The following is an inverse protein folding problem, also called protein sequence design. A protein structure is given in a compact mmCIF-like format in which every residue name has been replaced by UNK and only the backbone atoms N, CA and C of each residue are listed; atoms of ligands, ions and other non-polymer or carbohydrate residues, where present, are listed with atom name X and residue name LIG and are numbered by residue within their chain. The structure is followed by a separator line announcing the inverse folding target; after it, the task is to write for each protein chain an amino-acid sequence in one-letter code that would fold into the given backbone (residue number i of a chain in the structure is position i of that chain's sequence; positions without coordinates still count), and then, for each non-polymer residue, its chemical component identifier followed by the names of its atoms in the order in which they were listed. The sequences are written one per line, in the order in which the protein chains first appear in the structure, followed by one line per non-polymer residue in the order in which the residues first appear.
data_IF_718281009238
#
_entry.id   IF_718281009238
#
_cell.length_a   1.000
_cell.length_b   1.000
_cell.length_c   1.000
_cell.angle_alpha   90.00
_cell.angle_beta   90.00
_cell.angle_gamma   90.00
#
_symmetry.space_group_name_H-M   'P 1'
#
loop_
_entity.id
_entity.type
_entity.pdbx_description
1 polymer ?
#
# COMPACT_ATOMS: atom_id res chain seq x y z
N UNK A 1 13.55 -12.79 1.24
CA UNK A 1 11.93 -12.83 0.66
C UNK A 1 11.05 -12.66 1.99
N UNK A 2 9.98 -11.71 2.30
CA UNK A 2 9.40 -10.91 3.12
C UNK A 2 9.06 -11.75 4.03
N UNK A 3 8.37 -11.31 4.94
CA UNK A 3 7.82 -12.17 6.13
C UNK A 3 7.37 -11.20 6.52
N UNK A 4 6.07 -10.77 6.79
CA UNK A 4 5.11 -9.68 7.30
C UNK A 4 5.49 -9.86 9.12
N UNK A 5 5.48 -10.96 9.13
CA UNK A 5 5.50 -11.15 11.24
C UNK A 5 6.89 -10.71 11.83
N UNK A 6 7.89 -10.58 11.09
CA UNK A 6 9.03 -9.82 11.53
C UNK A 6 9.45 -8.16 11.04
N UNK A 7 8.32 -7.82 10.10
CA UNK A 7 8.26 -6.34 10.42
C UNK A 7 7.43 -5.58 11.73
N UNK A 8 8.19 -4.40 11.99
CA UNK A 8 7.58 -3.88 13.25
C UNK A 8 7.69 -2.84 12.99
N UNK A 9 7.61 -1.14 13.30
CA UNK A 9 7.70 -0.07 13.58
C UNK A 9 9.07 0.41 12.87
N UNK A 10 9.96 -0.58 13.55
CA UNK A 10 11.56 0.45 13.49
C UNK A 10 12.42 -0.53 11.98
N UNK A 11 11.51 -2.01 12.04
CA UNK A 11 11.97 -2.96 11.25
C UNK A 11 11.79 -3.16 9.88
N UNK A 12 12.32 -3.23 8.85
CA UNK A 12 11.44 -4.07 7.66
C UNK A 12 11.35 -5.29 7.62
N UNK A 13 12.64 -6.15 8.15
CA UNK A 13 12.61 -7.21 8.47
C UNK A 13 13.40 -7.85 9.82
N UNK A 14 13.93 -9.31 10.44
CA UNK A 14 13.95 -9.40 11.15
C UNK A 14 15.63 -8.57 11.43
N UNK A 15 16.58 -8.06 12.17
CA UNK A 15 17.61 -7.73 12.51
C UNK A 15 18.08 -6.35 11.36
N UNK A 16 17.27 -6.16 10.47
CA UNK A 16 17.20 -4.31 9.41
C UNK A 16 16.62 -3.70 9.62
N UNK A 17 16.80 -2.43 10.05
CA UNK A 17 16.07 -1.32 10.27
C UNK A 17 15.26 -0.18 8.87
N UNK A 18 14.05 -0.05 9.16
CA UNK A 18 13.84 0.89 8.05
C UNK A 18 15.01 2.11 7.97
N UNK A 19 15.28 3.01 7.10
CA UNK A 19 15.45 4.48 7.07
C UNK A 19 14.76 4.96 7.68
N UNK A 20 13.76 4.89 7.87
CA UNK A 20 12.80 6.35 8.55
C UNK A 20 11.75 5.10 9.14
N UNK A 21 11.12 5.60 11.02
CA UNK A 21 10.55 4.52 11.18
C UNK A 21 9.07 4.60 10.26
N UNK A 22 8.31 3.57 10.45
CA UNK A 22 7.17 3.17 10.06
C UNK A 22 7.10 3.00 8.78
N UNK A 23 8.29 2.61 7.51
CA UNK A 23 8.57 2.51 6.34
C UNK A 23 8.47 4.28 5.89
N UNK A 24 8.99 5.27 6.69
CA UNK A 24 8.76 5.86 5.75
C UNK A 24 10.28 7.13 5.70
N UNK A 25 10.90 6.43 4.82
CA UNK A 25 12.36 6.92 4.36
C UNK A 25 12.01 6.86 2.47
N UNK A 26 11.64 8.43 2.23
CA UNK A 26 11.62 8.74 0.65
C UNK A 26 12.59 8.02 -0.10
N UNK A 27 12.52 6.98 -0.95
CA UNK A 27 13.58 6.45 -2.19
C UNK A 27 14.17 5.48 -1.36
N UNK A 28 14.07 5.25 -0.12
CA UNK A 28 14.61 4.18 0.67
C UNK A 28 14.20 3.28 1.13
N UNK A 29 12.56 3.62 2.19
CA UNK A 29 11.44 2.71 2.58
C UNK A 29 10.54 2.62 1.33
N UNK A 30 9.80 4.02 0.68
CA UNK A 30 9.05 4.14 0.38
C UNK A 30 9.15 5.15 -1.25
N UNK A 31 8.30 5.16 -1.76
CA UNK A 31 8.55 6.02 -3.38
C UNK A 31 8.72 7.27 -2.65
N UNK A 32 9.24 7.93 -3.42
CA UNK A 32 9.28 9.90 -3.47
C UNK A 32 8.10 10.30 -3.65
N UNK A 33 7.60 9.54 -5.19
CA UNK A 33 5.94 10.26 -5.25
C UNK A 33 5.21 8.91 -4.88
N UNK A 34 3.80 9.43 -4.79
CA UNK A 34 2.37 8.42 -4.63
C UNK A 34 2.35 8.13 -6.34
N UNK A 35 1.74 7.18 -6.03
CA UNK A 35 1.31 6.31 -6.98
C UNK A 35 -0.04 6.31 -7.85
N UNK A 36 -0.49 6.42 -6.11
CA UNK A 36 -2.01 7.45 -6.38
C UNK A 36 -2.10 7.88 -4.82
N UNK A 37 -2.99 9.22 -5.47
CA UNK A 37 -4.06 9.73 -3.81
C UNK A 37 -5.17 10.00 -4.01
N UNK A 38 -5.89 9.88 -2.81
CA UNK A 38 -7.66 10.03 -2.76
C UNK A 38 -7.51 10.61 -1.50
N UNK A 39 -8.72 11.18 -1.52
CA UNK A 39 -9.08 11.84 -0.11
C UNK A 39 -10.35 11.14 0.77
N UNK A 40 -9.87 10.45 2.29
CA UNK A 40 -10.83 10.13 3.41
C UNK A 40 -12.35 10.92 3.81
N UNK A 41 -13.00 10.87 3.31
CA UNK A 41 -13.72 11.79 3.61
C UNK A 41 -15.08 11.39 4.11
N UNK A 42 -15.75 9.36 4.04
CA UNK A 42 -16.48 9.30 4.27
C UNK A 42 -16.54 7.43 5.20
N UNK A 43 -17.38 7.07 5.98
CA UNK A 43 -17.00 5.81 6.59
C UNK A 43 -18.05 5.25 5.75
N UNK A 44 -17.84 3.59 5.91
CA UNK A 44 -18.36 2.85 5.43
C UNK A 44 -18.73 2.00 3.76
N UNK A 45 -17.41 3.20 3.13
CA UNK A 45 -17.43 3.32 1.89
C UNK A 45 -16.14 2.93 1.15
N UNK A 46 -16.38 2.21 -0.12
CA UNK A 46 -15.33 1.95 -1.22
C UNK A 46 -14.19 3.32 -1.18
N UNK A 47 -13.03 2.93 -0.83
CA UNK A 47 -11.82 3.56 -1.71
C UNK A 47 -11.30 2.82 -2.96
N UNK A 48 -11.21 3.74 -3.73
CA UNK A 48 -10.85 3.15 -4.99
C UNK A 48 -9.31 3.85 -5.58
N UNK A 49 -8.79 3.72 -5.62
CA UNK A 49 -7.79 4.41 -6.35
C UNK A 49 -7.11 3.80 -7.53
N UNK A 50 -6.49 4.45 -8.82
CA UNK A 50 -6.17 4.16 -10.13
C UNK A 50 -4.86 4.29 -9.85
N UNK A 51 -4.24 2.71 -9.89
CA UNK A 51 -2.79 2.57 -9.83
C UNK A 51 -2.23 1.69 -11.08
N UNK A 52 -3.05 1.95 -12.17
CA UNK A 52 -2.60 1.50 -13.46
C UNK A 52 -1.05 1.51 -13.87
N UNK A 53 -0.38 2.67 -13.77
CA UNK A 53 1.07 3.10 -13.92
C UNK A 53 1.49 2.43 -12.94
N UNK A 54 1.45 1.92 -11.90
CA UNK A 54 1.92 1.44 -11.19
C UNK A 54 1.68 -0.59 -11.23
N UNK A 55 1.13 -0.84 -11.64
CA UNK A 55 0.67 -2.22 -12.24
C UNK A 55 1.48 -2.47 -13.66
N UNK A 56 1.59 -0.92 -14.64
CA UNK A 56 2.68 -1.56 -15.59
C UNK A 56 3.88 -1.63 -15.30
N UNK A 57 4.10 -1.04 -14.56
CA UNK A 57 5.79 -0.88 -13.93
C UNK A 57 6.18 -2.12 -13.21
N UNK A 58 5.02 -2.63 -12.74
CA UNK A 58 5.70 -4.42 -11.83
C UNK A 58 5.63 -5.26 -12.95
N UNK A 59 4.95 -4.84 -14.18
CA UNK A 59 4.98 -5.74 -15.47
C UNK A 59 6.23 -5.71 -16.12
N UNK A 60 6.99 -4.00 -16.47
CA UNK A 60 7.85 -3.85 -17.20
C UNK A 60 9.55 -4.88 -16.27
N UNK A 61 9.06 -4.26 -15.03
CA UNK A 61 10.06 -4.94 -13.96
C UNK A 61 9.51 -6.10 -12.96
N UNK A 62 9.44 -7.41 -13.40
CA UNK A 62 8.39 -7.97 -12.30
C UNK A 62 9.80 -8.85 -11.57
N UNK A 63 10.92 -8.37 -11.87
CA UNK A 63 12.01 -9.00 -10.21
C UNK A 63 11.91 -7.67 -9.31
N UNK A 64 11.46 -7.06 -9.37
CA UNK A 64 11.33 -5.60 -8.55
C UNK A 64 10.27 -5.78 -7.72
N UNK A 65 10.13 -5.26 -6.77
CA UNK A 65 8.97 -5.50 -5.12
C UNK A 65 7.77 -5.12 -5.40
N UNK A 66 6.60 -5.63 -5.83
CA UNK A 66 5.21 -5.12 -6.53
C UNK A 66 4.38 -4.96 -5.23
N UNK A 67 4.82 -4.41 -4.28
CA UNK A 67 4.57 -3.50 -3.11
C UNK A 67 3.60 -2.40 -2.69
N UNK A 68 3.03 -2.61 -2.18
CA UNK A 68 2.18 -0.66 -1.62
C UNK A 68 1.96 -0.84 -0.47
N UNK A 69 2.37 0.49 -0.51
CA UNK A 69 2.26 1.54 1.16
C UNK A 69 1.21 2.53 1.26
N UNK A 70 0.26 2.12 2.05
CA UNK A 70 -0.90 3.18 2.34
C UNK A 70 -0.18 4.25 2.92
N UNK A 71 -0.33 5.54 3.44
CA UNK A 71 0.23 6.45 4.05
C UNK A 71 -0.75 7.46 4.28
N UNK A 72 -1.35 7.29 5.18
CA UNK A 72 -2.40 8.63 5.39
C UNK A 72 -1.76 10.03 5.44
N UNK A 73 -2.06 11.28 5.67
CA UNK A 73 -1.56 12.62 5.45
C UNK A 73 -2.59 13.56 6.00
N UNK A 74 -2.57 14.27 7.08
CA UNK A 74 -3.82 15.22 7.74
C UNK A 74 -3.51 16.06 8.53
N UNK A 75 -3.63 17.28 8.80
CA UNK A 75 -3.52 18.29 9.70
C UNK A 75 -4.39 17.76 10.98
N UNK A 76 -5.89 16.83 10.89
CA UNK A 76 -6.35 16.38 11.78
C UNK A 76 -6.05 14.95 12.55
N UNK A 77 -5.80 14.91 13.41
CA UNK A 77 -5.65 13.38 13.98
C UNK A 77 -6.88 12.19 14.02
N UNK A 78 -7.41 12.03 12.69
CA UNK A 78 -8.47 11.32 12.78
C UNK A 78 -8.03 9.61 12.64
N UNK A 79 -8.52 8.90 12.95
CA UNK A 79 -8.59 7.17 12.56
C UNK A 79 -9.35 6.84 11.75
N UNK A 80 -9.09 6.14 10.19
CA UNK A 80 -9.53 5.13 9.36
C UNK A 80 -9.31 3.89 9.90
N UNK A 81 -10.00 2.83 9.44
CA UNK A 81 -9.67 1.63 9.76
C UNK A 81 -10.15 0.65 8.04
N UNK A 82 -9.45 0.56 7.45
CA UNK A 82 -9.92 -0.23 6.13
C UNK A 82 -9.96 -1.68 6.48
N UNK A 83 -10.62 -2.39 5.71
CA UNK A 83 -10.57 -4.07 5.83
C UNK A 83 -9.47 -4.70 4.98
N UNK A 84 -9.03 -5.52 5.56
CA UNK A 84 -7.81 -6.17 5.44
C UNK A 84 -8.40 -7.69 4.44
N UNK A 85 -7.60 -8.47 3.97
CA UNK A 85 -8.08 -9.87 3.27
C UNK A 85 -8.00 -10.68 3.82
N UNK A 86 -8.63 -10.68 5.58
CA UNK A 86 -8.86 -11.83 6.73
C UNK A 86 -10.09 -10.80 7.47
N UNK A 87 -10.54 -9.94 6.60
CA UNK A 87 -11.85 -9.38 7.37
C UNK A 87 -12.89 -10.67 6.97
N UNK A 88 -14.04 -10.49 8.02
CA UNK A 88 -14.67 -11.16 8.61
C UNK A 88 -16.27 -11.28 7.26
N UNK A 89 -16.38 -10.19 6.89
CA UNK A 89 -17.08 -10.09 6.08
C UNK A 89 -16.39 -9.98 4.15
N UNK A 90 -16.42 -11.22 3.56
CA UNK A 90 -15.65 -11.58 2.25
C UNK A 90 -16.11 -10.70 1.41
N UNK A 91 -17.09 -9.52 0.95
CA UNK A 91 -17.37 -8.77 0.12
C UNK A 91 -17.29 -7.62 0.64
N UNK A 92 -16.29 -7.26 1.65
CA UNK A 92 -15.83 -6.20 2.19
C UNK A 92 -13.90 -6.44 2.25
N UNK A 93 -13.47 -7.42 1.76
CA UNK A 93 -12.16 -7.56 1.18
C UNK A 93 -11.64 -6.82 0.39
N UNK A 94 -10.11 -6.20 0.40
CA UNK A 94 -9.82 -5.53 -0.98
C UNK A 94 -9.77 -5.97 -2.00
N UNK A 95 -9.66 -5.52 -3.09
CA UNK A 95 -9.21 -6.34 -4.43
C UNK A 95 -9.07 -5.03 -5.56
N UNK A 96 -7.73 -6.16 -6.02
CA UNK A 96 -6.95 -5.63 -7.31
C UNK A 96 -7.56 -5.80 -8.35
N UNK A 97 -8.50 -5.01 -9.14
CA UNK A 97 -8.88 -4.96 -10.14
C UNK A 97 -8.21 -4.87 -11.31
N UNK A 98 -8.22 -5.47 -12.82
CA UNK A 98 -7.18 -5.30 -13.56
C UNK A 98 -7.92 -5.47 -15.01
N UNK A 99 -8.08 -4.34 -15.54
CA UNK A 99 -8.91 -4.48 -17.15
C UNK A 99 -7.58 -4.53 -18.04
N UNK A 100 -8.05 -5.28 -19.26
CA UNK A 100 -6.65 -5.24 -20.20
C UNK A 100 -7.05 -6.02 -21.21
N UNK A 101 -6.98 -5.33 -22.65
CA UNK A 101 -6.97 -5.44 -23.65
C UNK A 101 -6.25 -6.57 -24.15
N UNK A 102 -6.85 -7.80 -25.17
CA UNK A 102 -6.05 -8.90 -25.80
C UNK A 102 -5.38 -7.75 -26.73
N UNK A 103 -3.96 -8.28 -27.75
CA UNK A 103 -3.58 -7.61 -29.01
C UNK A 103 -4.53 -8.14 -30.05
#
# INVERSE_FOLDING_TARGET
TWDERTVTWKQAQEGVDWDQPGASGAGTDCSTMPAALTLLSATQSWLTMDITCLVRQWMEEPEANAGILLKATGAAGVQYDLASSEYWMVSRRPALIITYHLP
#
